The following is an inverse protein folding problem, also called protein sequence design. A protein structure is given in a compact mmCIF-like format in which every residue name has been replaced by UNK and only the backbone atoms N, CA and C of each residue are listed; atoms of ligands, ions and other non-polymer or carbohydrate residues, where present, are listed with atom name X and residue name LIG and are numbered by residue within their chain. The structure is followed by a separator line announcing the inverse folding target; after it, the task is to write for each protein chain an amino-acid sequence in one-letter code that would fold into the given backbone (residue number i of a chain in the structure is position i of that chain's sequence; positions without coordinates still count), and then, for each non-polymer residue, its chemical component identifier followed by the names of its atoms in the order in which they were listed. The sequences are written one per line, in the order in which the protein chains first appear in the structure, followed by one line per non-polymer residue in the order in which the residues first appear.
data_IF_186402842004
#
_entry.id   IF_186402842004
#
_cell.length_a   1.000
_cell.length_b   1.000
_cell.length_c   1.000
_cell.angle_alpha   90.00
_cell.angle_beta   90.00
_cell.angle_gamma   90.00
#
_symmetry.space_group_name_H-M   'P 1'
#
loop_
_entity.id
_entity.type
_entity.pdbx_description
1 polymer ?
#
# COMPACT_ATOMS: atom_id res chain seq x y z
N UNK A 1 -15.25 -17.88 12.05
CA UNK A 1 -14.55 -16.32 12.70
C UNK A 1 -15.46 -15.16 12.47
N UNK A 2 -15.49 -14.42 13.07
CA UNK A 2 -16.21 -13.20 13.18
C UNK A 2 -14.97 -11.81 13.22
N UNK A 3 -15.14 -11.36 11.78
CA UNK A 3 -13.76 -10.25 12.08
C UNK A 3 -14.09 -9.09 11.88
N UNK A 4 -13.60 -8.47 13.35
CA UNK A 4 -13.65 -6.78 12.41
C UNK A 4 -12.56 -6.12 11.82
N UNK A 5 -12.50 -5.57 10.91
CA UNK A 5 -11.33 -4.82 10.24
C UNK A 5 -11.91 -3.48 10.67
N UNK A 6 -10.41 -2.83 11.33
CA UNK A 6 -10.75 -1.29 11.82
C UNK A 6 -10.10 -0.53 10.94
N UNK A 7 -10.82 0.50 10.51
CA UNK A 7 -9.60 1.49 9.78
C UNK A 7 -10.05 3.44 10.29
N UNK A 8 -9.11 4.23 10.25
CA UNK A 8 -9.54 5.73 10.23
C UNK A 8 -10.90 6.17 10.03
N UNK A 9 -11.12 5.54 8.11
CA UNK A 9 -11.79 6.03 7.02
C UNK A 9 -11.58 4.72 5.98
N UNK A 10 -12.44 5.11 4.78
CA UNK A 10 -12.67 4.28 3.70
C UNK A 10 -11.82 5.26 2.85
N UNK A 11 -11.12 5.71 2.57
CA UNK A 11 -10.45 7.21 1.61
C UNK A 11 -9.87 6.44 0.47
N UNK A 12 -9.53 7.21 -0.66
CA UNK A 12 -9.02 6.79 -1.84
C UNK A 12 -7.07 6.35 -1.20
N UNK A 13 -6.79 5.40 -0.70
CA UNK A 13 -5.40 5.52 -0.34
C UNK A 13 -4.86 4.05 -0.73
N UNK A 14 -3.53 3.49 -0.38
CA UNK A 14 -3.37 2.02 -0.77
C UNK A 14 -3.95 1.14 0.64
N UNK A 15 -3.60 1.78 1.68
CA UNK A 15 -4.19 1.06 2.99
C UNK A 15 -5.32 0.73 3.15
N UNK A 16 -6.11 1.45 2.60
CA UNK A 16 -8.01 1.42 2.69
C UNK A 16 -8.30 0.28 1.42
N UNK A 17 -7.63 0.41 0.75
CA UNK A 17 -7.84 -0.57 -0.29
C UNK A 17 -7.29 -1.75 0.17
N UNK A 18 -6.42 -2.20 0.42
CA UNK A 18 -5.69 -3.20 1.45
C UNK A 18 -6.83 -3.69 2.27
N UNK A 19 -6.86 -3.02 3.23
CA UNK A 19 -7.89 -3.57 4.10
C UNK A 19 -9.28 -3.91 3.81
N UNK A 20 -10.06 -3.36 2.64
CA UNK A 20 -10.92 -3.56 1.62
C UNK A 20 -10.60 -4.90 1.02
N UNK A 21 -10.14 -5.16 0.55
CA UNK A 21 -9.36 -6.31 -0.19
C UNK A 21 -9.43 -7.97 0.78
N UNK A 22 -8.76 -7.37 1.64
CA UNK A 22 -8.36 -8.23 3.33
C UNK A 22 -9.64 -8.44 3.07
N UNK A 23 -10.72 -7.36 3.59
CA UNK A 23 -11.78 -7.87 4.49
C UNK A 23 -12.79 -9.20 3.27
N UNK A 24 -13.12 -8.17 1.84
CA UNK A 24 -13.99 -9.41 0.76
C UNK A 24 -12.96 -10.95 0.68
N UNK A 25 -11.74 -10.80 0.79
CA UNK A 25 -11.28 -12.16 0.75
C UNK A 25 -11.49 -12.55 2.01
N UNK A 26 -11.55 -12.37 2.95
CA UNK A 26 -11.92 -13.40 4.33
C UNK A 26 -13.12 -13.28 4.58
N UNK A 27 -14.48 -13.07 3.75
CA UNK A 27 -15.47 -13.09 3.56
C UNK A 27 -15.52 -14.48 2.65
N UNK A 28 -15.32 -14.23 1.66
CA UNK A 28 -15.20 -15.77 0.69
C UNK A 28 -14.83 -16.46 1.06
N UNK A 29 -13.75 -16.53 2.12
CA UNK A 29 -12.86 -17.59 2.60
C UNK A 29 -14.14 -18.29 3.76
N UNK A 30 -15.32 -17.83 3.81
CA UNK A 30 -16.20 -18.28 4.76
C UNK A 30 -16.55 -17.25 5.95
N UNK A 31 -15.61 -16.42 6.34
CA UNK A 31 -15.67 -15.56 7.69
C UNK A 31 -16.52 -14.46 7.70
N UNK A 32 -17.38 -14.22 8.62
CA UNK A 32 -18.53 -13.05 9.32
C UNK A 32 -17.15 -12.15 9.30
N UNK A 33 -17.59 -11.26 8.12
CA UNK A 33 -16.56 -10.04 8.48
C UNK A 33 -17.56 -8.65 9.03
N UNK A 34 -17.11 -7.46 9.37
CA UNK A 34 -17.82 -6.31 9.70
C UNK A 34 -16.36 -5.34 9.79
N UNK A 35 -16.55 -4.21 8.86
CA UNK A 35 -15.58 -3.36 8.35
C UNK A 35 -16.10 -1.99 9.25
N UNK A 36 -15.25 -1.65 10.49
CA UNK A 36 -15.57 -0.33 11.43
C UNK A 36 -14.42 0.70 10.82
N UNK A 37 -15.01 1.70 10.58
CA UNK A 37 -14.26 3.19 10.58
C UNK A 37 -14.78 4.13 11.81
N UNK A 38 -13.29 4.55 12.40
CA UNK A 38 -13.30 5.55 12.77
C UNK A 38 -13.92 6.85 13.03
N UNK A 39 -13.59 7.08 11.92
CA UNK A 39 -14.43 8.87 11.57
C UNK A 39 -15.68 8.11 10.40
N UNK A 40 -15.56 8.95 9.40
CA UNK A 40 -16.61 8.73 8.49
C UNK A 40 -16.05 7.08 7.60
N UNK A 41 -17.30 6.67 6.85
CA UNK A 41 -16.89 5.84 6.19
C UNK A 41 -15.90 6.30 4.61
N UNK A 42 -16.28 6.92 3.98
CA UNK A 42 -15.59 7.24 3.26
C UNK A 42 -15.73 6.27 1.64
N UNK A 43 -15.52 6.63 0.36
CA UNK A 43 -16.04 6.23 -0.80
C UNK A 43 -15.49 4.56 -1.06
N UNK A 44 -14.63 3.98 -0.14
CA UNK A 44 -14.99 2.76 -0.48
C UNK A 44 -15.70 1.45 0.16
N UNK A 45 -16.50 2.11 1.02
CA UNK A 45 -17.67 1.11 1.56
C UNK A 45 -18.32 0.62 0.37
N UNK A 46 -18.65 1.43 -0.73
CA UNK A 46 -19.62 0.93 -1.60
C UNK A 46 -18.84 -0.54 -1.71
N UNK A 47 -17.37 -0.49 -2.39
CA UNK A 47 -17.28 -2.05 -2.82
C UNK A 47 -17.79 -2.86 -1.09
N UNK A 48 -17.27 -3.08 -0.42
CA UNK A 48 -17.74 -3.93 1.21
C UNK A 48 -19.29 -4.15 1.25
N UNK A 49 -20.13 -3.42 0.86
CA UNK A 49 -21.64 -3.13 0.82
C UNK A 49 -21.84 -4.13 -0.07
N UNK A 50 -21.20 -4.17 -1.49
CA UNK A 50 -21.43 -4.75 -2.78
C UNK A 50 -21.02 -6.25 -2.37
N UNK A 51 -19.79 -6.35 -1.56
CA UNK A 51 -19.83 -7.84 -1.40
C UNK A 51 -20.25 -8.38 0.01
N UNK A 52 -21.30 -7.88 0.40
CA UNK A 52 -22.10 -8.04 1.39
C UNK A 52 -21.81 -7.55 2.93
N UNK A 53 -20.65 -7.03 3.05
CA UNK A 53 -19.80 -6.55 4.30
C UNK A 53 -20.35 -5.48 4.91
N UNK A 54 -21.31 -5.20 6.20
CA UNK A 54 -21.34 -4.33 6.82
C UNK A 54 -20.63 -3.15 7.29
N UNK A 55 -20.73 -1.80 6.60
CA UNK A 55 -19.96 -0.76 7.67
C UNK A 55 -20.33 -0.38 8.20
N UNK A 56 -19.88 0.40 9.67
CA UNK A 56 -20.21 0.94 10.59
C UNK A 56 -19.29 1.85 11.02
N UNK A 57 -19.91 3.56 10.95
CA UNK A 57 -19.07 4.50 11.50
C UNK A 57 -18.98 5.11 12.64
N UNK A 58 -18.37 5.15 12.95
CA UNK A 58 -18.32 5.56 14.43
C UNK A 58 -18.05 7.37 14.74
N UNK A 59 -17.88 7.95 13.71
CA UNK A 59 -17.79 9.65 13.91
C UNK A 59 -17.44 10.30 14.70
N UNK A 60 -15.68 9.33 15.10
CA UNK A 60 -15.68 10.39 16.45
C UNK A 60 -14.86 11.89 16.36
N UNK A 61 -15.48 12.13 17.35
CA UNK A 61 -14.78 13.69 17.65
C UNK A 61 -13.12 13.79 17.23
N UNK A 62 -13.27 15.14 17.39
CA UNK A 62 -11.41 15.48 17.03
C UNK A 62 -10.61 14.89 18.70
N UNK A 63 -9.47 14.35 18.60
CA UNK A 63 -9.00 14.23 19.96
C UNK A 63 -9.00 12.95 20.67
N UNK A 64 -8.49 12.14 21.87
CA UNK A 64 -9.35 11.38 22.25
C UNK A 64 -10.75 11.02 22.61
N UNK A 65 -11.51 10.12 22.42
CA UNK A 65 -12.89 10.03 22.64
C UNK A 65 -13.37 8.30 23.04
N UNK A 66 -13.20 8.97 24.59
CA UNK A 66 -14.09 7.74 25.89
C UNK A 66 -15.21 7.15 25.43
N UNK A 67 -16.32 8.12 24.58
CA UNK A 67 -17.50 7.75 24.37
C UNK A 67 -17.44 6.67 22.87
N UNK A 68 -16.26 6.83 22.13
CA UNK A 68 -16.12 6.43 21.04
C UNK A 68 -15.81 4.76 21.18
N UNK A 69 -14.57 4.40 22.38
CA UNK A 69 -14.07 3.14 22.91
C UNK A 69 -15.37 2.66 23.50
N UNK A 70 -16.76 2.95 24.50
CA UNK A 70 -17.35 2.10 24.96
C UNK A 70 -18.69 1.94 23.77
N UNK A 71 -18.68 2.85 22.92
CA UNK A 71 -19.74 2.44 21.53
C UNK A 71 -18.91 1.52 20.74
N UNK A 72 -17.95 1.97 20.41
CA UNK A 72 -17.11 0.38 19.85
C UNK A 72 -17.34 -1.08 20.77
N UNK A 73 -17.23 -0.47 21.78
CA UNK A 73 -16.98 -2.30 22.72
C UNK A 73 -18.43 -2.73 22.63
N UNK A 74 -19.53 -1.51 22.83
CA UNK A 74 -20.89 -2.00 22.85
C UNK A 74 -21.19 -3.16 21.46
N UNK A 75 -21.10 -2.29 20.43
CA UNK A 75 -20.79 -3.11 19.33
C UNK A 75 -19.94 -4.29 18.75
N UNK A 76 -18.88 -4.25 19.33
CA UNK A 76 -18.33 -5.13 19.60
C UNK A 76 -18.48 -7.01 20.24
N UNK A 77 -19.42 -6.89 21.13
CA UNK A 77 -20.14 -7.35 21.40
C UNK A 77 -21.17 -8.06 21.27
N UNK A 78 -22.33 -6.99 20.48
CA UNK A 78 -23.53 -7.23 20.03
C UNK A 78 -22.95 -8.14 18.35
N UNK A 79 -22.29 -7.89 18.00
CA UNK A 79 -21.05 -8.29 16.99
C UNK A 79 -20.72 -9.71 16.80
N UNK A 80 -20.66 -10.04 18.65
CA UNK A 80 -19.38 -11.18 18.41
C UNK A 80 -18.44 -11.72 18.18
N UNK A 81 -17.92 -10.25 18.13
CA UNK A 81 -16.33 -10.58 17.26
C UNK A 81 -15.35 -11.26 17.89
N UNK A 82 -14.53 -12.01 16.85
CA UNK A 82 -13.62 -13.10 17.69
C UNK A 82 -12.36 -12.71 17.37
N UNK A 83 -11.97 -11.60 16.61
CA UNK A 83 -11.08 -10.48 16.41
C UNK A 83 -11.21 -9.22 16.09
N UNK A 84 -10.38 -8.35 16.48
CA UNK A 84 -10.07 -6.67 15.53
C UNK A 84 -9.00 -6.73 15.50
N UNK A 85 -9.13 -6.17 13.95
CA UNK A 85 -7.57 -6.26 13.19
C UNK A 85 -7.74 -4.41 12.89
N UNK A 86 -7.27 -3.46 13.60
CA UNK A 86 -6.78 -2.24 13.87
C UNK A 86 -5.71 -2.49 12.54
N UNK A 87 -5.62 -0.87 11.47
CA UNK A 87 -4.83 -0.64 10.65
C UNK A 87 -4.40 0.81 10.67
N UNK A 88 -2.80 0.76 11.24
CA UNK A 88 -2.38 2.05 11.53
C UNK A 88 -2.17 2.46 13.03
N UNK A 89 -1.37 3.14 13.48
CA UNK A 89 -1.34 3.46 15.35
C UNK A 89 -2.50 4.02 14.97
N UNK A 90 -3.61 5.00 14.25
CA UNK A 90 -4.40 6.11 14.79
C UNK A 90 -5.77 5.17 15.17
N UNK A 91 -6.33 4.03 15.11
CA UNK A 91 -6.95 3.36 15.30
C UNK A 91 -7.13 2.51 16.63
N UNK A 92 -5.63 1.70 16.56
CA UNK A 92 -4.91 1.08 17.54
C UNK A 92 -5.32 1.17 18.81
N UNK A 93 -5.42 2.01 19.97
CA UNK A 93 -5.50 2.72 21.18
C UNK A 93 -7.05 1.93 21.29
N UNK A 94 -8.00 2.60 20.14
CA UNK A 94 -8.99 2.40 20.06
C UNK A 94 -9.66 1.06 20.18
N UNK A 95 -8.95 0.13 19.22
CA UNK A 95 -8.81 -1.20 19.34
C UNK A 95 -8.91 -2.19 19.95
N UNK A 96 -7.52 -2.01 20.92
CA UNK A 96 -7.32 -2.28 21.96
C UNK A 96 -7.65 -2.46 23.40
N UNK A 97 -8.79 -0.93 23.30
CA UNK A 97 -9.46 -0.60 24.46
C UNK A 97 -10.88 -1.28 24.45
N UNK A 98 -10.97 -1.42 23.34
CA UNK A 98 -12.64 -2.13 22.91
C UNK A 98 -12.93 -3.26 23.13
N UNK A 99 -11.17 -4.30 22.50
CA UNK A 99 -11.66 -5.26 22.77
C UNK A 99 -11.55 -5.90 24.14
N UNK A 100 -10.38 -5.24 24.72
CA UNK A 100 -10.72 -5.12 26.42
C UNK A 100 -11.92 -5.44 26.78
N UNK A 101 -12.42 -4.16 26.70
CA UNK A 101 -13.88 -3.68 27.61
C UNK A 101 -15.10 -4.96 26.97
N UNK A 102 -15.09 -5.49 25.65
CA UNK A 102 -15.66 -6.30 24.93
C UNK A 102 -16.02 -7.96 24.94
N UNK A 103 -14.52 -8.13 25.33
CA UNK A 103 -13.93 -9.73 25.67
C UNK A 103 -13.41 -10.06 25.03
N UNK A 104 -13.46 -9.46 23.56
CA UNK A 104 -12.55 -9.90 22.47
C UNK A 104 -11.77 -10.45 22.78
N UNK A 105 -11.16 -11.63 22.22
CA UNK A 105 -9.81 -12.54 22.61
C UNK A 105 -8.74 -11.89 21.57
N UNK A 106 -9.03 -11.54 20.86
CA UNK A 106 -8.09 -10.95 19.73
C UNK A 106 -7.94 -9.65 19.01
N UNK A 107 -6.96 -8.95 19.59
CA UNK A 107 -6.86 -7.70 18.85
C UNK A 107 -5.32 -7.52 18.62
N UNK A 108 -5.43 -7.36 16.84
CA UNK A 108 -4.03 -6.88 16.19
C UNK A 108 -3.99 -5.83 15.69
N UNK A 109 -2.92 -5.44 15.18
CA UNK A 109 -2.80 -4.14 14.75
C UNK A 109 -2.03 -4.43 13.48
N UNK A 110 -1.69 -3.62 12.17
CA UNK A 110 -0.99 -3.57 11.09
C UNK A 110 -0.23 -2.66 11.14
N UNK A 111 1.03 -2.58 10.49
CA UNK A 111 1.45 -1.21 10.44
C UNK A 111 2.35 -1.18 9.32
N UNK A 112 1.34 0.17 8.56
CA UNK A 112 1.74 0.11 6.99
C UNK A 112 2.62 1.25 6.50
N UNK A 113 3.52 2.15 7.16
CA UNK A 113 4.65 3.03 7.37
C UNK A 113 5.00 2.88 8.42
N UNK A 114 6.47 3.46 8.37
CA UNK A 114 7.06 4.06 9.48
C UNK A 114 7.35 5.05 9.21
N UNK A 115 6.56 6.09 9.83
CA UNK A 115 6.21 7.42 9.42
C UNK A 115 7.13 7.91 10.28
N UNK A 116 8.10 8.38 10.25
CA UNK A 116 9.06 9.34 11.09
C UNK A 116 10.02 10.84 11.28
N UNK A 117 9.10 11.40 10.09
CA UNK A 117 9.94 12.40 9.58
C UNK A 117 9.72 13.91 10.94
N UNK A 118 9.46 13.62 11.87
CA UNK A 118 9.66 14.73 13.12
C UNK A 118 9.00 13.99 14.43
N UNK A 119 10.15 13.35 15.05
CA UNK A 119 10.00 12.52 16.27
C UNK A 119 8.68 11.41 16.58
N UNK A 120 8.31 11.18 17.56
CA UNK A 120 7.58 9.91 17.94
C UNK A 120 6.03 10.90 17.64
N UNK A 121 4.97 10.14 16.62
CA UNK A 121 3.92 10.84 16.24
C UNK A 121 3.28 10.44 17.62
N UNK A 122 1.67 11.88 18.48
CA UNK A 122 1.36 11.28 19.19
C UNK A 122 0.80 10.09 19.56
N UNK A 123 0.79 9.65 18.52
CA UNK A 123 -0.56 8.28 18.22
C UNK A 123 0.50 7.23 18.50
N UNK A 124 2.06 7.09 18.25
CA UNK A 124 3.41 5.81 19.08
C UNK A 124 3.25 5.79 20.23
N UNK A 125 3.19 7.17 21.02
CA UNK A 125 3.09 7.28 22.20
C UNK A 125 1.71 6.34 23.23
N UNK A 126 0.34 6.57 22.54
CA UNK A 126 -0.54 5.70 22.59
C UNK A 126 -0.02 4.54 22.81
N UNK A 127 0.27 4.20 21.31
CA UNK A 127 0.51 2.80 21.09
C UNK A 127 1.07 2.08 21.91
N UNK A 128 2.41 2.59 22.52
CA UNK A 128 3.19 2.11 23.96
C UNK A 128 2.57 1.87 25.29
N UNK A 129 1.05 2.51 25.55
CA UNK A 129 0.64 2.51 26.44
C UNK A 129 -0.89 1.25 26.30
N UNK A 130 -0.97 0.38 24.96
CA UNK A 130 -1.96 -0.13 24.49
C UNK A 130 -1.78 -1.57 24.47
N UNK A 131 0.06 -1.40 24.08
CA UNK A 131 1.07 -2.58 23.57
C UNK A 131 0.36 -3.60 24.28
N UNK A 132 0.85 -3.72 26.71
CA UNK A 132 0.07 -5.22 26.75
C UNK A 132 -1.95 -5.82 26.23
N UNK A 133 -2.58 -4.88 26.05
CA UNK A 133 -3.87 -5.66 25.68
C UNK A 133 -3.35 -6.20 24.06
N UNK A 134 -2.85 -5.74 23.55
CA UNK A 134 -2.61 -5.92 21.97
C UNK A 134 -2.15 -7.71 21.79
N UNK A 135 -2.83 -8.21 21.14
CA UNK A 135 -2.18 -9.91 20.94
C UNK A 135 -0.94 -9.96 20.05
N UNK A 136 -1.14 -8.95 18.87
CA UNK A 136 -0.37 -9.40 17.99
C UNK A 136 0.35 -7.71 17.17
N UNK A 137 1.31 -7.57 16.50
CA UNK A 137 1.52 -6.57 16.05
C UNK A 137 2.35 -7.26 14.38
N UNK A 138 1.67 -6.55 13.33
CA UNK A 138 2.06 -7.07 12.27
C UNK A 138 2.74 -5.91 11.04
N UNK A 139 4.00 -5.73 10.66
CA UNK A 139 4.50 -5.22 9.67
C UNK A 139 4.28 -5.45 8.73
N UNK A 140 4.21 -4.84 7.39
CA UNK A 140 3.95 -4.79 6.32
C UNK A 140 5.24 -5.33 5.34
N UNK A 141 6.23 -5.20 5.54
CA UNK A 141 7.74 -5.00 5.52
C UNK A 141 8.38 -5.42 6.56
N UNK A 142 9.71 -5.96 6.50
CA UNK A 142 10.52 -5.72 7.35
C UNK A 142 11.71 -4.54 7.12
N UNK A 143 11.24 -3.54 6.80
CA UNK A 143 12.20 -2.12 6.56
C UNK A 143 10.76 -1.50 8.07
N UNK A 144 9.66 -1.46 7.64
CA UNK A 144 8.82 -1.15 8.69
C UNK A 144 8.96 -1.62 9.94
N UNK A 145 8.90 -2.82 10.40
CA UNK A 145 9.58 -3.54 11.24
C UNK A 145 11.07 -2.97 11.75
N UNK A 146 11.62 -3.01 10.77
CA UNK A 146 13.32 -2.17 11.83
C UNK A 146 13.54 -0.84 11.98
N UNK A 147 12.05 -0.26 11.32
CA UNK A 147 12.42 1.55 11.37
C UNK A 147 11.98 1.68 12.93
N UNK A 148 10.35 0.99 13.28
CA UNK A 148 9.78 0.66 14.33
C UNK A 148 10.44 0.61 15.44
N UNK A 149 10.93 -0.42 15.37
CA UNK A 149 11.90 -0.92 16.23
C UNK A 149 13.15 -0.12 16.84
N UNK A 150 13.58 0.32 16.52
CA UNK A 150 14.76 1.54 17.01
C UNK A 150 13.43 2.58 17.49
N UNK A 151 12.60 3.03 17.48
CA UNK A 151 12.03 3.92 18.82
C UNK A 151 10.90 3.62 19.67
N UNK A 152 10.53 2.28 18.93
CA UNK A 152 9.09 1.60 20.22
C UNK A 152 9.96 -0.12 20.02
N UNK A 153 9.89 -0.92 21.38
CA UNK A 153 10.04 -1.84 21.79
C UNK A 153 9.16 -2.81 21.37
N UNK A 154 8.58 -3.64 20.52
CA UNK A 154 8.06 -4.61 20.47
C UNK A 154 8.35 -5.86 21.01
N UNK A 155 7.80 -6.94 21.79
CA UNK A 155 8.14 -8.21 22.30
C UNK A 155 8.19 -8.93 20.90
N UNK A 156 9.16 -9.43 20.65
CA UNK A 156 9.27 -10.33 19.21
C UNK A 156 8.28 -11.61 19.23
N UNK A 157 8.24 -11.72 20.61
CA UNK A 157 7.07 -13.09 20.38
C UNK A 157 5.96 -12.84 19.90
N UNK A 158 5.56 -11.12 19.83
CA UNK A 158 4.11 -10.85 19.38
C UNK A 158 4.43 -10.04 18.31
N UNK A 159 5.34 -10.31 17.59
CA UNK A 159 5.18 -9.46 16.10
C UNK A 159 5.77 -9.94 14.88
N UNK A 160 5.49 -10.57 13.78
CA UNK A 160 5.87 -10.67 12.76
C UNK A 160 5.70 -9.67 11.20
N UNK A 161 6.01 -10.56 9.99
CA UNK A 161 5.78 -9.97 8.62
C UNK A 161 4.82 -10.44 7.92
N UNK A 162 3.81 -9.73 7.42
CA UNK A 162 3.52 -10.48 6.37
C UNK A 162 2.97 -9.41 5.68
N UNK A 163 3.63 -9.51 3.99
CA UNK A 163 3.95 -8.42 2.93
C UNK A 163 2.15 -8.57 2.63
N UNK A 164 1.93 -7.26 1.79
CA UNK A 164 1.04 -7.07 1.19
C UNK A 164 0.41 -7.59 0.21
N UNK A 165 -0.38 -7.83 -0.23
CA UNK A 165 -1.31 -8.67 -1.65
C UNK A 165 -2.23 -8.17 -2.46
N UNK A 166 -2.20 -8.18 -3.45
CA UNK A 166 -2.97 -7.54 -4.64
C UNK A 166 -3.94 -8.59 -5.35
N UNK A 167 -5.37 -8.16 -5.11
CA UNK A 167 -6.07 -9.03 -6.46
C UNK A 167 -5.26 -9.08 -8.21
N UNK A 168 -5.10 -10.57 -8.52
CA UNK A 168 -4.03 -10.78 -9.45
C UNK A 168 -4.55 -10.73 -10.71
N UNK A 169 -6.19 -11.54 -10.62
CA UNK A 169 -6.98 -11.63 -11.84
C UNK A 169 -6.48 -10.53 -12.86
N UNK A 170 -6.56 -9.52 -12.76
CA UNK A 170 -7.03 -8.05 -13.29
C UNK A 170 -5.86 -8.11 -14.09
N UNK A 171 -4.60 -7.92 -13.38
CA UNK A 171 -2.99 -7.81 -13.92
C UNK A 171 -2.93 -9.06 -14.87
N UNK A 172 -3.25 -10.55 -14.84
CA UNK A 172 -2.76 -11.28 -15.30
C UNK A 172 -3.14 -11.75 -16.61
N UNK A 173 -4.34 -11.17 -16.88
CA UNK A 173 -5.34 -11.65 -17.74
C UNK A 173 -4.53 -10.53 -19.46
N UNK A 174 -3.65 -10.24 -19.03
CA UNK A 174 -2.88 -9.20 -19.79
C UNK A 174 -1.92 -9.40 -21.04
N UNK A 175 -1.37 -9.85 -22.02
CA UNK A 175 0.03 -10.00 -21.83
C UNK A 175 1.07 -9.08 -21.55
N UNK A 176 2.49 -9.80 -21.12
CA UNK A 176 3.13 -9.33 -21.28
C UNK A 176 3.61 -7.75 -22.07
N UNK A 177 3.78 -6.36 -21.99
CA UNK A 177 4.51 -5.89 -22.76
C UNK A 177 5.15 -6.02 -24.29
N UNK A 178 4.61 -6.33 -25.05
CA UNK A 178 5.66 -6.54 -26.26
C UNK A 178 7.46 -6.15 -26.00
N UNK A 179 7.92 -6.30 -25.91
CA UNK A 179 9.31 -6.57 -26.00
C UNK A 179 9.65 -5.97 -26.86
N UNK A 180 9.51 -4.93 -27.48
CA UNK A 180 9.93 -4.03 -28.42
C UNK A 180 11.40 -3.35 -28.60
N UNK A 181 12.37 -3.06 -29.44
CA UNK A 181 13.07 -2.10 -29.76
C UNK A 181 12.22 -0.97 -30.36
N UNK A 182 11.04 -0.50 -29.23
CA UNK A 182 10.14 0.27 -29.84
C UNK A 182 10.73 2.07 -30.35
N UNK A 183 10.64 3.09 -31.01
CA UNK A 183 11.23 4.15 -31.33
C UNK A 183 10.56 4.90 -30.08
N UNK A 184 9.03 4.56 -29.26
CA UNK A 184 8.78 5.25 -28.19
C UNK A 184 8.68 4.18 -27.32
N UNK A 185 9.49 4.62 -26.21
CA UNK A 185 9.12 4.00 -24.85
C UNK A 185 8.22 4.93 -23.86
N UNK A 186 7.06 4.36 -23.34
CA UNK A 186 6.31 4.64 -22.68
C UNK A 186 6.59 4.23 -20.85
N UNK A 187 7.54 5.21 -20.38
CA UNK A 187 7.07 5.23 -18.56
C UNK A 187 6.07 5.53 -18.23
N UNK A 188 5.81 4.85 -16.59
CA UNK A 188 4.75 5.72 -15.98
C UNK A 188 4.23 5.36 -14.89
N UNK A 189 3.65 5.92 -13.85
CA UNK A 189 3.70 5.67 -12.26
C UNK A 189 1.80 6.07 -12.13
N UNK A 190 1.60 5.24 -10.94
CA UNK A 190 0.33 5.87 -10.52
C UNK A 190 0.74 5.68 -9.11
N UNK A 191 0.22 7.05 -8.99
CA UNK A 191 0.34 7.92 -7.03
C UNK A 191 -0.49 8.67 -7.12
N UNK A 192 -1.23 9.27 -5.78
CA UNK A 192 -1.33 10.09 -4.95
C UNK A 192 -0.34 11.32 -5.38
N UNK A 193 -0.98 12.60 -6.20
CA UNK A 193 -0.08 13.63 -6.61
C UNK A 193 0.60 14.70 -5.18
N UNK A 194 0.86 14.11 -4.08
CA UNK A 194 1.26 14.80 -2.71
C UNK A 194 2.96 14.85 -2.66
N UNK A 195 3.77 15.10 -1.99
CA UNK A 195 5.09 15.10 -1.55
C UNK A 195 5.80 14.53 -1.23
N UNK A 196 5.29 13.35 -0.60
CA UNK A 196 5.92 12.13 -0.40
C UNK A 196 5.93 10.79 -1.79
N UNK A 197 5.51 11.52 -2.94
CA UNK A 197 5.75 10.55 -3.90
C UNK A 197 6.82 11.28 -4.81
N UNK A 198 7.27 12.39 -4.81
CA UNK A 198 7.80 13.26 -5.38
C UNK A 198 8.15 13.32 -6.65
N UNK A 199 6.86 13.06 -7.72
CA UNK A 199 7.06 13.21 -9.16
C UNK A 199 6.95 14.59 -9.63
N UNK A 200 7.75 15.67 -8.59
CA UNK A 200 8.66 16.52 -9.12
C UNK A 200 9.91 15.98 -9.72
N UNK A 201 10.54 15.00 -9.21
CA UNK A 201 11.90 14.59 -9.05
C UNK A 201 11.66 13.76 -10.26
N UNK A 202 10.88 13.06 -10.50
CA UNK A 202 10.33 12.55 -11.58
C UNK A 202 10.46 13.25 -12.91
N UNK A 203 9.93 14.36 -12.83
CA UNK A 203 9.69 15.44 -14.25
C UNK A 203 11.12 16.39 -14.71
N UNK A 204 12.00 16.48 -13.49
CA UNK A 204 13.07 16.66 -13.88
C UNK A 204 13.65 15.55 -14.01
N UNK A 205 13.87 14.66 -14.07
CA UNK A 205 15.01 13.21 -14.34
C UNK A 205 14.43 12.72 -15.55
N UNK A 206 13.14 13.03 -16.42
CA UNK A 206 12.60 13.07 -17.26
C UNK A 206 12.90 13.88 -18.72
N UNK A 207 12.80 15.26 -17.82
CA UNK A 207 13.32 16.22 -18.52
C UNK A 207 14.87 16.22 -19.43
N UNK A 208 15.65 15.46 -18.70
CA UNK A 208 17.11 14.62 -18.65
C UNK A 208 17.18 14.00 -19.70
N UNK A 209 15.90 12.89 -19.52
CA UNK A 209 15.94 12.25 -20.36
C UNK A 209 15.69 12.07 -21.91
N UNK A 210 14.30 13.27 -21.76
CA UNK A 210 14.12 13.57 -23.11
C UNK A 210 15.47 14.33 -24.28
N UNK A 211 16.91 14.86 -23.76
CA UNK A 211 17.77 15.58 -24.19
C UNK A 211 18.83 14.56 -25.24
N UNK A 212 18.30 12.76 -24.91
CA UNK A 212 18.90 12.13 -25.37
C UNK A 212 18.10 10.94 -26.08
N UNK A 213 16.91 10.82 -25.49
CA UNK A 213 15.62 9.79 -26.04
C UNK A 213 14.40 10.86 -26.63
N UNK A 214 14.35 11.76 -27.77
CA UNK A 214 13.64 12.44 -27.97
C UNK A 214 12.16 11.73 -27.80
N UNK A 215 11.89 10.64 -28.26
CA UNK A 215 10.69 10.07 -28.24
C UNK A 215 9.91 9.02 -26.80
N UNK A 216 10.36 9.19 -25.75
CA UNK A 216 10.28 8.99 -24.83
C UNK A 216 9.15 9.82 -24.37
N UNK A 217 7.53 9.34 -23.69
CA UNK A 217 6.88 9.65 -23.02
C UNK A 217 6.82 9.00 -21.25
N UNK A 218 6.10 9.96 -21.13
CA UNK A 218 5.86 9.87 -19.48
C UNK A 218 4.20 10.17 -19.07
N UNK A 219 3.50 8.82 -18.84
CA UNK A 219 2.23 8.81 -17.80
C UNK A 219 2.54 8.84 -16.70
N UNK A 220 1.95 9.90 -15.99
CA UNK A 220 1.30 10.12 -14.35
C UNK A 220 0.07 10.16 -14.20
N UNK A 221 -0.11 9.04 -13.88
CA UNK A 221 -1.90 8.64 -13.00
C UNK A 221 -1.75 8.82 -11.83
N UNK A 222 -3.04 10.34 -11.51
CA UNK A 222 -3.06 10.09 -10.16
C UNK A 222 -3.71 11.42 -9.72
N UNK A 223 -3.90 11.81 -8.74
CA UNK A 223 -4.56 13.28 -8.37
C UNK A 223 -4.24 13.58 -6.96
N UNK A 224 -4.14 15.37 -6.76
CA UNK A 224 -3.54 15.60 -5.68
C UNK A 224 -3.30 16.67 -5.37
N UNK A 225 -3.09 17.46 -4.04
CA UNK A 225 -2.55 18.54 -3.93
C UNK A 225 -1.24 19.87 -4.66
N UNK A 226 -0.32 19.07 -5.45
CA UNK A 226 0.13 19.03 -6.35
C UNK A 226 0.47 18.98 -7.77
N UNK A 227 -1.01 19.15 -8.30
CA UNK A 227 -1.25 18.39 -9.88
C UNK A 227 -1.15 19.56 -10.34
N UNK A 228 -1.37 20.95 -9.88
CA UNK A 228 -1.42 22.41 -10.71
C UNK A 228 0.06 22.81 -10.38
N UNK A 229 1.28 22.65 -9.52
CA UNK A 229 2.36 22.60 -9.59
C UNK A 229 3.14 21.91 -10.04
N UNK A 230 2.62 20.64 -10.89
CA UNK A 230 3.61 19.42 -11.81
C UNK A 230 3.06 19.90 -13.05
N UNK A 231 2.21 20.54 -13.26
CA UNK A 231 1.40 21.00 -14.44
C UNK A 231 2.47 22.06 -14.88
N UNK A 232 2.49 23.33 -13.78
CA UNK A 232 3.36 24.06 -14.53
C UNK A 232 4.62 24.09 -14.70
N UNK A 233 5.63 22.86 -13.57
CA UNK A 233 6.54 22.22 -13.99
C UNK A 233 6.79 21.74 -15.36
N UNK A 234 5.50 20.66 -15.37
CA UNK A 234 5.59 20.39 -17.39
C UNK A 234 5.96 21.46 -18.10
N UNK A 235 5.59 22.54 -18.56
CA UNK A 235 5.17 24.07 -18.90
C UNK A 235 6.72 24.62 -19.18
N UNK A 236 7.33 25.05 -18.13
CA UNK A 236 7.91 25.50 -17.57
C UNK A 236 9.67 24.46 -18.36
N UNK A 237 9.43 22.87 -18.05
CA UNK A 237 10.64 22.60 -19.49
C UNK A 237 10.23 22.31 -20.46
N UNK A 238 9.26 22.62 -21.12
CA UNK A 238 9.06 22.70 -22.47
C UNK A 238 8.31 20.83 -22.77
N UNK A 239 8.11 19.85 -21.59
CA UNK A 239 7.39 18.85 -21.82
C UNK A 239 6.47 18.62 -22.21
N UNK A 240 4.88 19.74 -22.34
CA UNK A 240 4.36 19.46 -22.88
C UNK A 240 3.70 18.49 -24.24
N UNK A 241 3.26 17.64 -24.28
CA UNK A 241 2.83 16.40 -25.22
C UNK A 241 3.88 15.34 -25.18
N UNK A 242 4.96 15.44 -24.16
CA UNK A 242 5.69 14.30 -23.52
C UNK A 242 5.32 13.77 -22.45
N UNK A 243 5.01 14.54 -21.41
CA UNK A 243 4.76 13.94 -20.38
C UNK A 243 2.95 14.36 -19.77
N UNK A 244 2.07 13.13 -19.40
CA UNK A 244 0.95 13.72 -19.30
C UNK A 244 0.54 13.85 -17.70
N UNK A 245 -0.46 14.56 -17.07
CA UNK A 245 -0.92 14.02 -16.28
C UNK A 245 -2.31 13.45 -16.16
N UNK A 246 -2.38 12.42 -16.29
CA UNK A 246 -3.69 11.33 -16.73
C UNK A 246 -5.17 11.50 -15.90
N UNK A 247 -5.15 12.51 -14.71
CA UNK A 247 -5.93 12.35 -14.00
C UNK A 247 -5.79 10.92 -12.81
N UNK A 248 -7.04 10.99 -12.03
CA UNK A 248 -7.19 9.40 -11.11
C UNK A 248 -7.67 8.16 -12.22
N UNK A 249 -7.52 7.15 -12.00
CA UNK A 249 -7.46 6.36 -12.28
C UNK A 249 -7.92 4.77 -11.54
N UNK A 250 -9.07 4.79 -11.40
CA UNK A 250 -9.66 3.48 -10.83
C UNK A 250 -9.58 2.02 -11.53
N UNK A 251 -8.85 2.06 -12.21
CA UNK A 251 -8.82 0.61 -13.56
C UNK A 251 -7.27 0.96 -13.39
N UNK A 252 -6.36 0.28 -12.09
CA UNK A 252 -4.65 0.38 -12.26
C UNK A 252 -4.52 -0.95 -13.56
N UNK A 253 -5.10 -1.95 -13.58
CA UNK A 253 -4.38 -3.02 -14.41
C UNK A 253 -5.06 -1.97 -16.31
N UNK A 254 -5.77 -1.60 -16.63
CA UNK A 254 -5.81 -0.23 -17.68
C UNK A 254 -4.55 0.53 -17.91
N UNK A 255 -4.45 1.03 -16.66
CA UNK A 255 -3.21 1.70 -16.96
C UNK A 255 -1.89 1.52 -17.05
N UNK A 256 -1.33 0.55 -16.08
CA UNK A 256 -0.08 -0.38 -16.31
C UNK A 256 -0.08 -1.03 -17.77
N UNK A 257 -1.08 -1.23 -18.65
CA UNK A 257 -1.54 -1.94 -19.20
C UNK A 257 -0.26 -0.95 -20.81
N UNK A 258 -0.64 0.42 -20.72
CA UNK A 258 -0.31 1.22 -21.53
C UNK A 258 1.27 1.56 -21.35
N UNK A 259 2.28 1.14 -20.65
CA UNK A 259 3.58 1.43 -20.13
C UNK A 259 4.53 0.65 -20.57
N UNK A 260 5.52 0.54 -20.57
CA UNK A 260 6.50 -0.10 -21.45
C UNK A 260 7.78 -0.33 -20.28
N UNK A 261 7.48 0.42 -19.17
CA UNK A 261 8.26 0.72 -17.73
C UNK A 261 7.67 1.75 -16.86
N UNK A 262 7.52 0.59 -15.56
CA UNK A 262 6.78 1.62 -13.86
C UNK A 262 8.13 1.75 -13.68
N UNK A 263 7.33 3.72 -13.24
CA UNK A 263 8.47 4.23 -12.46
C UNK A 263 8.02 4.66 -10.86
N UNK A 264 8.55 4.13 -9.98
CA UNK A 264 7.61 5.05 -8.70
C UNK A 264 9.49 5.90 -8.39
N UNK A 265 8.89 7.48 -7.92
CA UNK A 265 10.10 8.24 -7.72
C UNK A 265 9.81 8.49 -5.87
N UNK A 266 9.08 7.92 -5.48
CA UNK A 266 8.90 7.94 -3.83
C UNK A 266 10.01 8.55 -3.29
N UNK A 267 9.75 9.41 -2.01
CA UNK A 267 10.76 9.80 -1.34
C UNK A 267 10.54 8.76 0.22
N UNK A 268 9.54 8.34 0.30
CA UNK A 268 8.82 7.51 1.63
C UNK A 268 7.96 6.71 0.79
N UNK A 269 8.22 5.43 1.36
CA UNK A 269 7.04 4.11 1.58
C UNK A 269 6.83 3.08 2.45
N UNK A 270 6.16 2.87 2.86
CA UNK A 270 6.08 1.37 3.88
C UNK A 270 6.34 0.42 2.55
N UNK A 271 5.61 -0.34 1.85
CA UNK A 271 4.86 -1.08 0.65
C UNK A 271 4.09 -1.32 -0.11
N UNK A 272 4.39 -0.22 -0.95
CA UNK A 272 3.51 0.22 -2.06
C UNK A 272 2.80 -0.56 -2.67
N UNK A 273 1.64 -0.79 -2.73
CA UNK A 273 0.44 -2.05 -3.08
C UNK A 273 0.91 -1.76 -4.97
N UNK A 274 1.26 -0.35 -5.45
CA UNK A 274 1.71 -0.12 -6.91
C UNK A 274 2.87 -0.97 -7.50
N UNK A 275 3.65 -1.33 -6.88
CA UNK A 275 4.47 -1.87 -7.17
C UNK A 275 4.43 -3.68 -7.23
N UNK A 276 3.48 -3.92 -6.54
CA UNK A 276 2.94 -5.31 -6.63
C UNK A 276 2.03 -5.02 -7.72
N UNK A 277 1.20 -4.31 -8.18
CA UNK A 277 0.33 -4.34 -9.13
C UNK A 277 1.57 -4.21 -10.98
N UNK A 278 2.30 -3.28 -10.60
CA UNK A 278 3.17 -3.23 -11.50
C UNK A 278 4.07 -4.63 -12.01
N UNK A 279 4.48 -4.67 -10.85
CA UNK A 279 5.26 -6.77 -11.02
C UNK A 279 4.35 -7.50 -11.71
N UNK A 280 3.03 -7.72 -11.33
CA UNK A 280 1.84 -8.74 -11.44
C UNK A 280 1.37 -8.14 -13.45
N UNK A 281 1.39 -6.90 -13.83
CA UNK A 281 1.21 -6.77 -15.21
C UNK A 281 2.34 -6.93 -15.82
N UNK A 282 3.01 -7.50 -15.40
CA UNK A 282 4.67 -7.62 -15.99
C UNK A 282 5.62 -6.39 -16.58
N UNK A 283 5.42 -5.54 -15.91
CA UNK A 283 6.64 -4.39 -16.40
C UNK A 283 7.66 -4.79 -14.73
N UNK A 284 8.81 -4.03 -16.11
CA UNK A 284 9.65 -3.86 -15.78
C UNK A 284 9.88 -2.67 -14.65
N UNK A 285 10.44 -2.67 -13.40
CA UNK A 285 10.34 -1.98 -12.68
C UNK A 285 11.74 -0.79 -12.23
N UNK A 286 11.27 0.52 -12.26
CA UNK A 286 12.39 1.23 -11.78
C UNK A 286 11.77 2.66 -10.70
N UNK A 287 12.61 2.15 -9.73
CA UNK A 287 12.23 2.91 -8.08
C UNK A 287 13.40 3.23 -7.38
N UNK A 288 12.87 4.66 -7.03
CA UNK A 288 13.38 4.44 -5.89
C UNK A 288 13.60 3.71 -4.61
N UNK A 289 15.15 3.82 -3.83
CA UNK A 289 15.79 2.75 -2.97
C UNK A 289 14.85 2.90 -1.78
N UNK A 290 13.42 2.96 -1.56
CA UNK A 290 12.67 3.23 -0.45
C UNK A 290 12.22 1.97 0.25
N UNK A 291 11.40 2.34 1.63
CA UNK A 291 10.75 1.69 2.52
C UNK A 291 11.18 -0.04 2.38
N UNK A 292 10.13 -0.77 1.95
CA UNK A 292 10.04 -2.34 1.55
C UNK A 292 10.43 -2.97 -0.33
N UNK A 293 10.43 -1.28 -0.65
CA UNK A 293 10.41 -1.56 -2.21
C UNK A 293 11.87 -2.61 -2.14
N UNK A 294 13.08 -2.61 -2.17
CA UNK A 294 14.39 -3.59 -2.25
C UNK A 294 13.93 -5.37 -1.92
N UNK A 295 12.84 -4.85 -0.64
CA UNK A 295 12.81 -6.48 -0.07
C UNK A 295 11.99 -7.04 -1.39
N UNK A 296 10.87 -6.57 -2.23
CA UNK A 296 9.85 -7.68 -3.08
C UNK A 296 10.36 -7.38 -4.61
N UNK A 297 11.36 -6.52 -4.81
CA UNK A 297 11.95 -6.75 -6.65
C UNK A 297 12.92 -7.72 -6.82
N UNK A 298 12.38 -8.46 -7.74
CA UNK A 298 13.90 -9.30 -8.48
C UNK A 298 15.33 -8.36 -8.54
N UNK A 299 16.31 -8.65 -8.22
CA UNK A 299 17.90 -7.75 -8.73
C UNK A 299 17.54 -7.89 -10.13
N UNK A 300 17.10 -9.11 -11.12
CA UNK A 300 17.12 -9.23 -12.60
C UNK A 300 16.00 -7.95 -12.99
N UNK A 301 15.51 -7.79 -12.63
CA UNK A 301 13.76 -6.78 -12.83
C UNK A 301 13.94 -5.41 -13.03
N UNK A 302 14.66 -5.07 -11.77
CA UNK A 302 14.57 -3.68 -11.79
C UNK A 302 15.96 -2.85 -11.04
N UNK A 303 15.69 -1.01 -11.82
CA UNK A 303 16.52 -0.90 -11.17
C UNK A 303 16.23 0.43 -10.27
N UNK A 304 17.17 0.18 -9.03
CA UNK A 304 17.24 1.45 -7.95
C UNK A 304 18.14 2.21 -7.84
N UNK A 305 17.39 3.43 -7.75
CA UNK A 305 18.11 4.74 -7.61
C UNK A 305 17.74 5.79 -6.06
N UNK A 306 18.54 6.30 -5.18
CA UNK A 306 18.72 7.02 -4.44
C UNK A 306 17.49 7.84 -4.54
N UNK A 307 16.60 7.90 -3.46
CA UNK A 307 15.21 8.78 -3.02
C UNK A 307 16.10 10.45 -3.71
N UNK A 308 15.22 11.13 -4.41
CA UNK A 308 15.20 12.64 -4.64
C UNK A 308 16.37 12.73 -5.47
N UNK A 309 17.28 11.98 -6.23
CA UNK A 309 18.24 12.42 -7.01
C UNK A 309 17.18 12.22 -8.39
N UNK A 310 17.43 12.75 -8.98
CA UNK A 310 16.69 13.32 -10.49
C UNK A 310 17.79 12.40 -11.66
N UNK A 311 19.44 12.87 -11.27
CA UNK A 311 20.31 12.70 -12.18
C UNK A 311 20.33 11.18 -12.22
N UNK A 312 20.58 10.32 -10.95
CA UNK A 312 20.16 8.76 -10.75
C UNK A 312 19.17 8.11 -11.11
N UNK A 313 17.72 8.57 -11.18
CA UNK A 313 16.63 7.99 -11.64
C UNK A 313 16.51 8.40 -13.54
N UNK A 314 17.13 9.43 -14.04
CA UNK A 314 17.45 9.74 -15.21
C UNK A 314 18.29 8.81 -16.29
N UNK A 315 19.35 8.37 -15.25
CA UNK A 315 20.42 7.26 -15.33
C UNK A 315 20.29 5.70 -15.63
N UNK A 316 19.06 5.67 -14.75
CA UNK A 316 18.17 4.40 -15.03
C UNK A 316 16.81 4.80 -15.89
N UNK A 317 16.56 5.57 -16.03
CA UNK A 317 15.56 5.37 -17.31
C UNK A 317 15.98 5.24 -18.90
N UNK A 318 17.60 6.01 -18.83
CA UNK A 318 18.42 5.72 -19.82
C UNK A 318 18.97 3.83 -19.80
N UNK A 319 19.10 3.74 -19.10
CA UNK A 319 19.43 1.93 -19.04
C UNK A 319 18.75 1.49 -19.83
N UNK A 320 17.22 1.72 -18.81
CA UNK A 320 16.38 0.97 -19.07
C UNK A 320 15.44 0.93 -21.01
N UNK A 321 16.14 2.33 -21.46
CA UNK A 321 16.38 2.60 -23.10
C UNK A 321 17.04 1.65 -23.79
N UNK A 322 17.97 1.56 -23.33
CA UNK A 322 19.08 0.93 -24.13
C UNK A 322 18.97 -0.75 -23.40
N UNK A 323 18.43 -1.32 -22.96
CA UNK A 323 18.75 -2.57 -22.13
C UNK A 323 18.34 -3.77 -22.89
N UNK A 324 17.65 -4.28 -23.92
CA UNK A 324 17.17 -4.91 -25.03
C UNK A 324 16.54 -6.08 -24.42
N UNK A 325 16.46 -6.23 -22.52
CA UNK A 325 16.04 -6.82 -22.08
C UNK A 325 14.34 -6.76 -21.45
N UNK A 326 13.48 -5.86 -21.67
CA UNK A 326 12.88 -5.00 -20.82
C UNK A 326 11.78 -6.24 -21.04
N UNK A 327 11.59 -7.35 -21.89
CA UNK A 327 10.42 -8.38 -21.81
C UNK A 327 10.65 -9.02 -20.88
N UNK A 328 11.95 -9.98 -20.69
CA UNK A 328 12.45 -10.76 -19.68
C UNK A 328 12.31 -10.36 -18.23
N UNK A 329 12.94 -8.98 -17.91
CA UNK A 329 12.50 -8.38 -16.72
C UNK A 329 11.34 -7.93 -16.14
N UNK A 330 10.01 -7.71 -17.00
CA UNK A 330 8.71 -8.05 -16.65
C UNK A 330 8.40 -9.40 -16.35
N UNK A 331 8.60 -10.10 -16.93
CA UNK A 331 8.32 -11.92 -16.74
C UNK A 331 9.12 -11.70 -15.64
N UNK A 332 9.95 -11.97 -15.26
CA UNK A 332 10.67 -12.19 -14.04
C UNK A 332 9.81 -11.18 -12.75
N UNK A 333 9.52 -10.32 -13.18
CA UNK A 333 8.99 -9.48 -12.07
C UNK A 333 7.55 -9.99 -11.63
N UNK A 334 6.55 -10.55 -12.89
CA UNK A 334 5.38 -11.15 -12.90
C UNK A 334 5.21 -12.44 -12.26
N UNK A 335 6.73 -13.67 -12.23
CA UNK A 335 6.74 -14.29 -11.91
C UNK A 335 7.10 -14.74 -10.07
N UNK A 336 7.51 -13.59 -9.31
CA UNK A 336 7.86 -13.30 -8.71
C UNK A 336 6.44 -13.02 -7.87
N UNK A 337 5.37 -11.80 -8.31
CA UNK A 337 4.45 -10.99 -8.43
C UNK A 337 3.77 -12.59 -7.89
N UNK A 338 3.36 -13.07 -8.95
CA UNK A 338 2.53 -14.28 -8.87
C UNK A 338 2.57 -15.56 -7.61
N UNK A 339 3.71 -15.87 -7.57
CA UNK A 339 4.09 -16.60 -6.30
C UNK A 339 3.84 -16.36 -4.66
N UNK A 340 4.12 -14.94 -4.85
CA UNK A 340 4.36 -14.49 -3.77
C UNK A 340 3.43 -13.68 -2.89
N UNK A 341 2.86 -12.35 -3.59
CA UNK A 341 2.00 -11.40 -3.70
C UNK A 341 0.45 -11.42 -4.14
N UNK A 342 -0.02 -12.75 -4.21
CA UNK A 342 -1.56 -12.62 -4.17
C UNK A 342 -2.52 -12.40 -2.83
N UNK A 343 -3.37 -11.63 -3.00
CA UNK A 343 -4.32 -11.44 -1.57
C UNK A 343 -4.45 -12.55 -1.45
N UNK A 344 -4.98 -14.22 -1.55
CA UNK A 344 -5.21 -15.14 -1.07
C UNK A 344 -4.47 -15.54 -0.15
N UNK A 345 -2.94 -15.31 -0.68
CA UNK A 345 -1.77 -15.38 0.17
C UNK A 345 -1.78 -14.77 1.38
N UNK A 346 -1.58 -13.04 1.21
CA UNK A 346 -1.70 -12.94 2.44
C UNK A 346 -3.11 -12.76 3.39
N UNK A 347 -4.43 -13.05 3.01
CA UNK A 347 -5.63 -13.41 3.92
C UNK A 347 -5.27 -14.88 4.29
N UNK A 348 -4.71 -16.08 4.17
CA UNK A 348 -4.22 -16.73 4.64
C UNK A 348 -3.41 -17.10 5.78
N UNK A 349 -2.41 -16.01 5.49
CA UNK A 349 -1.59 -15.51 6.31
C UNK A 349 -1.95 -14.89 7.93
N UNK A 350 -3.11 -14.03 7.84
CA UNK A 350 -3.55 -13.37 8.47
C UNK A 350 -4.51 -14.15 9.21
N UNK A 351 -5.51 -15.23 7.96
CA UNK A 351 -6.11 -16.68 9.22
C UNK A 351 -5.43 -17.09 9.54
N UNK A 352 -4.17 -17.64 9.63
CA UNK A 352 -3.29 -18.59 10.70
C UNK A 352 -3.17 -18.19 11.49
N UNK A 353 -2.51 -16.81 11.51
CA UNK A 353 -2.11 -16.07 12.80
C UNK A 353 -3.46 -15.93 13.90
N UNK A 354 -4.68 -15.82 13.50
CA UNK A 354 -5.46 -15.24 14.07
C UNK A 354 -6.07 -16.63 14.82
N UNK A 355 -6.49 -17.79 13.95
CA UNK A 355 -6.59 -19.05 14.61
C UNK A 355 -5.26 -19.52 15.63
N UNK A 356 -3.77 -19.53 15.52
CA UNK A 356 -3.03 -19.06 16.59
C UNK A 356 -3.07 -18.55 17.87
N UNK A 357 -3.78 -17.36 17.44
CA UNK A 357 -4.09 -16.29 18.62
C UNK A 357 -5.44 -16.77 19.36
N UNK A 358 -6.11 -17.36 18.99
CA UNK A 358 -7.63 -17.47 19.59
C UNK A 358 -7.28 -18.41 20.56
N UNK A 359 -7.91 -18.57 21.57
CA UNK A 359 -8.41 -19.25 22.63
C UNK A 359 -8.59 -20.81 22.22
N UNK A 360 -7.88 -21.77 22.41
CA UNK A 360 -7.59 -23.18 21.78
C UNK A 360 -6.83 -23.73 20.70
N UNK A 361 -6.72 -22.70 19.72
CA UNK A 361 -5.68 -22.68 18.80
C UNK A 361 -4.73 -23.50 19.08
N UNK A 362 -4.19 -24.63 18.12
CA UNK A 362 -2.98 -25.39 18.27
C UNK A 362 -1.38 -24.31 18.30
N UNK A 363 -0.62 -24.63 19.22
CA UNK A 363 0.65 -23.74 19.19
C UNK A 363 1.47 -24.30 18.27
#
# INVERSE_FOLDING_TARGET
MRIVQLVENLELGGLERMAVDLAIAQQQAGHQVVAYCLLDAGPLAGRLEAAGIPVVAFRKAPGFSPGAVFSMAGRLRRDRADVVHGHNPGVHHYAALAARLSGVPVAINTRHSASTSQGLPYQERYFRWVEPLTSHVVFVCDYVRRQLERTIRYPAAKCSVILNGIPLEGFLARPASPGSRLPRIRFGTIGRLVPAKSHSVLIDAFALVCRSAPAAQLSIFGDGSLAAGLAGQIARLGLEGRVRLEGRTDDSPAALQGLDVFVLSSGNEGLPLVILEAMAAGLPILSTSVGGVPEVLPKESAWLCPPGDAEALAGAMLQAIECGDLRERGEASRRVATASYGLEHMARRYEELYRRLLPGGAK
#
